data_IF_248845313090
#
_entry.id   IF_248845313090
#
_cell.length_a   1.000
_cell.length_b   1.000
_cell.length_c   1.000
_cell.angle_alpha   90.00
_cell.angle_beta   90.00
_cell.angle_gamma   90.00
#
_symmetry.space_group_name_H-M   'P 1'
#
loop_
_entity.id
_entity.type
_entity.pdbx_description
1 polymer ?
#
# COMPACT_ATOMS: atom_id res chain seq x y z
N UNK A 1 -25.35 60.91 -1.70
CA UNK A 1 -24.98 60.12 -0.34
C UNK A 1 -25.28 58.33 -0.76
N UNK A 2 -25.66 58.10 -2.00
CA UNK A 2 -25.69 56.69 -2.12
C UNK A 2 -25.11 56.02 -3.13
N UNK A 3 -24.10 56.35 -3.51
CA UNK A 3 -23.16 56.04 -4.27
C UNK A 3 -22.00 55.77 -3.60
N UNK A 4 -21.43 55.76 -1.89
CA UNK A 4 -20.14 56.20 -1.66
C UNK A 4 -20.48 54.63 -0.72
N UNK A 5 -22.02 54.33 -0.40
CA UNK A 5 -22.16 53.10 0.50
C UNK A 5 -22.41 52.06 -0.68
N UNK A 6 -22.58 51.73 -2.08
CA UNK A 6 -22.74 50.67 -2.62
C UNK A 6 -20.97 50.47 -3.08
N UNK A 7 -20.31 51.59 -2.80
CA UNK A 7 -18.40 51.30 -2.91
C UNK A 7 -17.91 50.70 -1.92
N UNK A 8 -18.51 50.36 -0.87
CA UNK A 8 -18.33 50.08 0.41
C UNK A 8 -18.23 48.60 0.58
N UNK A 9 -19.71 48.48 -0.08
CA UNK A 9 -20.38 47.32 -0.08
C UNK A 9 -20.28 46.48 -0.65
N UNK A 10 -19.19 47.07 -2.27
CA UNK A 10 -19.04 45.81 -3.35
C UNK A 10 -17.36 45.56 -2.81
N UNK A 11 -16.69 46.46 -2.10
CA UNK A 11 -15.33 46.03 -1.62
C UNK A 11 -15.48 45.59 -0.15
N UNK A 12 -16.21 45.22 0.68
CA UNK A 12 -16.48 44.12 1.31
C UNK A 12 -16.75 42.85 0.80
N UNK A 13 -17.54 42.71 -0.27
CA UNK A 13 -18.09 41.87 -0.70
C UNK A 13 -16.70 41.42 -1.34
N UNK A 14 -16.04 41.67 -2.06
CA UNK A 14 -14.74 41.54 -2.58
C UNK A 14 -13.67 40.91 -1.57
N UNK A 15 -13.76 41.26 -0.62
CA UNK A 15 -12.71 41.27 0.43
C UNK A 15 -12.70 39.71 1.07
N UNK A 16 -14.40 39.90 1.26
CA UNK A 16 -14.95 37.91 1.64
C UNK A 16 -15.05 37.10 0.66
N UNK A 17 -14.98 37.40 -0.61
CA UNK A 17 -14.77 36.23 -1.57
C UNK A 17 -13.30 36.10 -1.76
N UNK A 18 -11.81 37.25 -1.90
CA UNK A 18 -11.12 37.09 -0.97
C UNK A 18 -9.93 36.36 -0.47
N UNK A 19 -10.42 36.41 0.82
CA UNK A 19 -10.82 35.60 2.17
C UNK A 19 -10.79 34.37 1.85
N UNK A 20 -12.33 34.14 1.47
CA UNK A 20 -12.65 32.58 1.00
C UNK A 20 -11.65 31.89 0.11
N UNK A 21 -11.45 32.81 -0.55
CA UNK A 21 -10.94 31.90 -1.95
C UNK A 21 -9.67 31.44 -1.25
N UNK A 22 -8.76 32.89 -0.56
CA UNK A 22 -7.36 32.11 -0.14
C UNK A 22 -7.42 30.83 1.24
N UNK A 23 -8.49 31.09 1.96
CA UNK A 23 -8.87 30.20 2.73
C UNK A 23 -8.84 28.43 2.19
N UNK A 24 -9.59 28.73 0.99
CA UNK A 24 -9.92 27.16 0.19
C UNK A 24 -8.74 26.98 -0.44
N UNK A 25 -7.64 27.92 -0.96
CA UNK A 25 -6.67 27.64 -1.47
C UNK A 25 -5.23 27.02 -0.09
N UNK A 26 -5.69 27.53 1.02
CA UNK A 26 -4.81 27.09 1.89
C UNK A 26 -5.06 25.91 2.30
N UNK A 27 -6.35 25.30 2.71
CA UNK A 27 -6.82 23.83 3.14
C UNK A 27 -6.35 22.97 1.65
N UNK A 28 -6.10 23.62 0.64
CA UNK A 28 -5.72 22.22 -0.62
C UNK A 28 -4.19 22.24 -0.77
N UNK A 29 -3.07 22.84 0.13
CA UNK A 29 -1.62 23.30 -0.28
C UNK A 29 -1.26 21.91 0.74
N UNK A 30 -2.15 21.15 1.86
CA UNK A 30 -1.62 20.69 2.87
C UNK A 30 -0.84 19.12 1.92
N UNK A 31 -1.89 18.34 1.01
CA UNK A 31 -1.73 16.89 0.26
C UNK A 31 -0.72 16.84 -0.63
N UNK A 32 -0.37 17.75 -1.40
CA UNK A 32 0.44 17.65 -2.56
C UNK A 32 1.33 18.40 -2.37
N UNK A 33 2.66 17.93 -2.73
CA UNK A 33 3.77 18.57 -3.22
C UNK A 33 4.35 18.23 -3.82
N UNK A 34 4.68 19.19 -5.16
CA UNK A 34 4.73 19.37 -6.90
C UNK A 34 6.45 20.09 -6.68
N UNK A 35 7.53 19.21 -6.64
CA UNK A 35 8.43 20.03 -6.83
C UNK A 35 9.05 20.23 -8.05
N UNK A 36 8.75 21.08 -9.16
CA UNK A 36 9.17 21.42 -10.54
C UNK A 36 10.50 22.08 -9.68
N UNK A 37 11.33 22.39 -10.65
CA UNK A 37 12.92 22.46 -10.12
C UNK A 37 12.99 24.02 -10.11
N UNK A 38 11.77 24.65 -8.63
CA UNK A 38 11.55 25.63 -8.02
C UNK A 38 11.02 25.38 -6.99
N UNK A 39 12.12 25.82 -5.90
CA UNK A 39 12.43 25.65 -3.98
C UNK A 39 10.78 26.12 -3.58
N UNK A 40 9.37 25.44 -3.33
CA UNK A 40 9.01 25.57 -2.00
C UNK A 40 9.02 24.78 -0.98
N UNK A 41 8.59 25.35 -0.16
CA UNK A 41 8.59 24.42 1.18
C UNK A 41 7.74 24.85 2.26
N UNK A 42 6.64 23.69 2.39
CA UNK A 42 5.60 23.45 3.26
C UNK A 42 6.08 22.90 4.84
N UNK A 43 5.36 23.34 6.07
CA UNK A 43 5.89 22.56 7.16
C UNK A 43 4.76 22.73 8.24
N UNK A 44 4.08 21.34 7.71
CA UNK A 44 3.22 20.62 8.97
C UNK A 44 3.44 19.67 8.91
N UNK A 45 3.61 18.48 9.58
CA UNK A 45 3.97 16.98 9.61
C UNK A 45 4.75 17.16 8.47
N UNK A 46 6.03 17.15 8.03
CA UNK A 46 6.60 17.43 7.15
C UNK A 46 6.68 16.40 6.08
N UNK A 47 6.14 16.97 4.87
CA UNK A 47 5.77 16.04 3.57
C UNK A 47 7.04 16.65 2.71
N UNK A 48 8.03 16.21 2.36
CA UNK A 48 9.33 16.70 1.77
C UNK A 48 10.05 15.57 1.22
N UNK A 49 10.38 15.84 -0.13
CA UNK A 49 10.86 14.89 -1.24
C UNK A 49 11.94 15.89 -1.68
N UNK A 50 13.35 14.94 -1.66
CA UNK A 50 14.37 15.47 -2.66
C UNK A 50 14.41 14.58 -4.06
N UNK A 51 14.93 15.14 -5.11
CA UNK A 51 15.28 14.55 -6.55
C UNK A 51 16.77 14.52 -6.20
N UNK A 52 17.52 13.23 -6.43
CA UNK A 52 19.08 12.98 -6.50
C UNK A 52 19.42 12.90 -7.46
N UNK A 53 20.46 13.26 -8.33
CA UNK A 53 21.10 12.93 -9.38
C UNK A 53 22.62 12.69 -8.91
N UNK A 54 22.68 11.50 -8.87
CA UNK A 54 24.49 11.08 -8.26
C UNK A 54 24.47 11.00 -6.93
N UNK A 55 23.57 11.15 -6.23
CA UNK A 55 23.40 11.30 -4.71
C UNK A 55 23.61 13.24 -4.67
N UNK A 56 23.66 13.57 -5.24
CA UNK A 56 23.28 15.27 -5.04
C UNK A 56 21.71 15.46 -5.35
N UNK A 57 21.51 16.31 -4.11
CA UNK A 57 19.84 17.27 -4.24
C UNK A 57 20.12 18.14 -5.51
N UNK A 58 19.57 18.11 -6.61
CA UNK A 58 18.62 18.56 -7.98
C UNK A 58 17.78 19.44 -7.58
N UNK A 59 17.10 19.48 -6.75
CA UNK A 59 15.48 20.19 -6.65
C UNK A 59 15.86 21.67 -6.60
N UNK A 60 15.32 22.44 -7.34
CA UNK A 60 15.94 23.78 -7.55
C UNK A 60 16.90 23.83 -8.49
N UNK A 61 17.77 22.93 -8.57
CA UNK A 61 18.98 23.45 -9.82
C UNK A 61 18.54 23.98 -11.00
N UNK A 62 19.09 24.70 -11.85
CA UNK A 62 19.04 25.58 -12.86
C UNK A 62 20.01 24.53 -13.88
N UNK A 63 20.93 23.34 -13.64
CA UNK A 63 21.67 22.93 -14.36
C UNK A 63 20.96 21.72 -14.75
N UNK A 64 20.66 21.64 -16.02
CA UNK A 64 19.68 20.74 -16.84
C UNK A 64 20.91 18.60 -16.48
N UNK A 65 20.09 17.88 -16.31
CA UNK A 65 20.38 16.54 -16.59
C UNK A 65 20.55 15.97 -17.72
N UNK A 66 19.49 16.44 -18.79
CA UNK A 66 20.30 16.40 -19.88
C UNK A 66 20.20 17.56 -20.63
N UNK A 67 21.70 18.05 -21.40
CA UNK A 67 21.23 18.88 -22.24
C UNK A 67 22.35 18.96 -23.53
N UNK A 68 22.02 18.33 -24.69
CA UNK A 68 22.98 18.29 -25.82
C UNK A 68 22.18 19.10 -26.94
N UNK A 69 23.19 19.71 -27.52
CA UNK A 69 22.42 20.60 -28.68
C UNK A 69 22.78 20.15 -30.39
N UNK A 70 22.89 18.90 -30.04
CA UNK A 70 23.44 17.75 -31.34
C UNK A 70 23.18 16.84 -31.36
N UNK A 71 21.70 16.89 -31.42
CA UNK A 71 20.80 15.40 -31.59
C UNK A 71 21.00 14.52 -32.99
N UNK A 72 21.57 13.70 -33.11
CA UNK A 72 21.60 12.82 -34.47
C UNK A 72 21.00 11.32 -34.34
N UNK A 73 20.49 10.67 -35.23
CA UNK A 73 19.71 9.33 -35.23
C UNK A 73 20.85 8.60 -34.51
N UNK A 74 20.50 7.76 -33.58
CA UNK A 74 21.47 6.90 -32.97
C UNK A 74 22.26 7.35 -31.23
N UNK A 75 21.99 8.79 -31.81
CA UNK A 75 22.87 9.23 -30.38
C UNK A 75 22.07 9.09 -28.88
N UNK A 76 23.24 9.06 -28.06
CA UNK A 76 22.57 8.80 -26.48
C UNK A 76 23.10 9.92 -25.63
N UNK A 77 22.05 10.38 -24.88
CA UNK A 77 22.81 10.92 -23.36
C UNK A 77 24.01 10.21 -22.39
N UNK A 78 25.02 10.97 -21.64
CA UNK A 78 25.26 9.90 -20.53
C UNK A 78 23.95 9.41 -19.87
N UNK A 79 24.42 8.34 -18.90
CA UNK A 79 23.64 7.93 -18.02
C UNK A 79 23.47 8.50 -16.68
N UNK A 80 22.46 9.61 -16.54
CA UNK A 80 21.76 9.92 -14.91
C UNK A 80 21.53 8.85 -14.09
N UNK A 81 21.84 8.56 -12.77
CA UNK A 81 21.85 8.26 -12.24
C UNK A 81 20.67 9.28 -11.16
N UNK A 82 19.46 8.97 -11.07
CA UNK A 82 17.95 9.67 -10.37
C UNK A 82 17.80 8.72 -9.23
N UNK A 83 17.48 9.41 -8.09
CA UNK A 83 16.97 8.75 -6.96
C UNK A 83 15.76 9.56 -6.25
N UNK A 84 14.71 9.25 -5.35
CA UNK A 84 14.17 9.77 -4.80
C UNK A 84 14.29 9.80 -3.44
N UNK A 85 14.63 10.77 -2.81
CA UNK A 85 14.89 10.50 -1.15
C UNK A 85 13.74 11.24 -0.76
N UNK A 86 13.23 10.47 0.64
CA UNK A 86 11.83 11.31 1.44
C UNK A 86 12.89 12.31 2.77
N UNK A 87 12.84 13.14 2.72
CA UNK A 87 13.87 13.74 4.04
C UNK A 87 12.69 14.35 4.85
N UNK A 88 11.42 14.23 4.94
CA UNK A 88 10.13 14.67 5.46
C UNK A 88 9.69 13.46 6.35
N UNK A 89 8.95 13.51 7.73
CA UNK A 89 8.46 12.79 9.13
C UNK A 89 7.32 12.04 8.48
N UNK A 90 6.64 12.23 7.14
CA UNK A 90 5.75 11.57 6.61
C UNK A 90 6.08 10.19 5.75
N UNK A 91 5.41 8.93 5.77
CA UNK A 91 5.66 8.02 4.54
C UNK A 91 5.10 8.98 2.72
N UNK A 92 5.29 9.11 1.85
CA UNK A 92 5.24 9.60 0.36
C UNK A 92 4.90 8.33 -0.64
N UNK A 93 3.98 8.44 -1.38
CA UNK A 93 3.99 8.12 -2.63
C UNK A 93 4.81 8.73 -3.64
N UNK A 94 5.59 8.63 -4.53
CA UNK A 94 6.47 9.47 -5.50
C UNK A 94 6.16 9.03 -7.20
N UNK A 95 5.93 9.95 -7.74
CA UNK A 95 6.31 9.62 -9.47
C UNK A 95 7.53 10.78 -9.37
N UNK A 96 8.02 10.17 -10.79
CA UNK A 96 8.94 10.62 -11.70
C UNK A 96 8.50 10.76 -13.16
N UNK A 97 8.21 12.14 -13.74
CA UNK A 97 7.87 12.34 -14.80
C UNK A 97 8.89 13.30 -15.53
N UNK A 98 8.58 13.44 -16.80
CA UNK A 98 8.85 14.99 -17.48
C UNK A 98 7.63 15.77 -17.62
N UNK A 99 8.08 17.00 -17.23
CA UNK A 99 7.10 18.27 -17.64
C UNK A 99 7.95 18.83 -19.00
N UNK A 100 6.68 18.87 -19.74
CA UNK A 100 6.96 19.98 -21.08
C UNK A 100 7.47 21.48 -20.76
N UNK A 101 8.37 21.54 -21.46
CA UNK A 101 8.43 23.22 -21.28
C UNK A 101 8.45 23.45 -22.91
N UNK A 102 8.98 24.48 -23.60
CA UNK A 102 8.99 24.83 -24.94
C UNK A 102 9.01 24.17 -26.01
N UNK A 103 8.01 23.40 -26.44
CA UNK A 103 7.83 22.42 -27.61
C UNK A 103 7.66 23.51 -28.80
N UNK A 104 7.90 24.52 -28.84
CA UNK A 104 6.98 25.49 -29.95
C UNK A 104 8.11 25.38 -31.16
N UNK A 105 9.20 24.78 -31.87
CA UNK A 105 10.47 24.70 -32.02
C UNK A 105 10.63 23.30 -32.13
N UNK A 106 9.69 22.18 -31.43
CA UNK A 106 10.39 21.10 -31.16
C UNK A 106 10.39 19.86 -32.41
N UNK A 107 9.53 20.42 -33.79
CA UNK A 107 8.70 19.48 -35.05
C UNK A 107 8.30 18.56 -34.54
N UNK A 108 8.04 17.93 -33.17
CA UNK A 108 7.98 16.80 -32.62
C UNK A 108 9.01 16.23 -32.96
N UNK A 109 10.05 16.38 -32.26
CA UNK A 109 11.14 15.69 -32.01
C UNK A 109 11.08 15.00 -30.83
N UNK A 110 10.38 14.78 -29.64
CA UNK A 110 10.08 14.23 -28.68
C UNK A 110 9.68 13.11 -29.05
N UNK A 111 8.69 12.83 -30.41
CA UNK A 111 8.12 10.98 -30.44
C UNK A 111 8.95 10.32 -31.00
N UNK A 112 10.06 10.55 -31.49
CA UNK A 112 11.35 9.78 -31.65
C UNK A 112 12.54 9.92 -30.86
N UNK A 113 12.73 10.65 -29.22
CA UNK A 113 13.59 10.33 -28.34
C UNK A 113 13.46 9.33 -27.80
N UNK A 114 13.58 8.12 -27.29
CA UNK A 114 13.21 6.75 -26.79
C UNK A 114 14.37 7.17 -24.96
N UNK A 115 13.19 6.88 -24.25
CA UNK A 115 13.49 6.79 -22.78
C UNK A 115 14.41 5.64 -22.16
N UNK A 116 14.95 5.66 -21.97
CA UNK A 116 15.19 4.02 -21.16
C UNK A 116 15.82 4.42 -19.73
N UNK A 117 15.43 3.37 -19.28
CA UNK A 117 15.80 2.98 -17.57
C UNK A 117 16.24 1.80 -17.40
N UNK A 118 17.75 1.79 -16.47
CA UNK A 118 17.86 0.20 -16.52
C UNK A 118 18.25 -0.22 -17.60
N UNK A 119 19.03 0.40 -18.32
CA UNK A 119 18.95 -0.02 -20.11
C UNK A 119 17.40 -0.59 -20.69
N UNK A 120 16.57 -0.70 -20.38
CA UNK A 120 15.11 -0.99 -21.21
C UNK A 120 14.76 0.41 -21.21
N UNK A 121 13.87 0.17 -22.63
CA UNK A 121 13.27 1.37 -23.55
C UNK A 121 11.79 1.39 -22.64
N UNK A 122 11.34 2.33 -21.96
CA UNK A 122 10.17 2.50 -21.51
C UNK A 122 9.50 3.15 -22.39
N UNK A 123 9.60 4.06 -23.22
CA UNK A 123 8.68 4.91 -24.06
C UNK A 123 9.29 5.85 -24.78
N UNK A 124 8.90 6.61 -25.59
CA UNK A 124 8.99 7.74 -26.09
C UNK A 124 9.29 9.35 -25.09
N UNK A 125 9.74 10.57 -25.05
CA UNK A 125 9.62 11.57 -24.52
C UNK A 125 8.36 12.12 -24.56
N UNK A 126 7.95 11.94 -25.61
CA UNK A 126 6.62 12.03 -25.57
C UNK A 126 5.13 11.79 -24.74
N UNK A 127 5.09 10.30 -24.97
CA UNK A 127 4.85 9.80 -23.87
C UNK A 127 4.41 10.04 -22.11
N UNK A 128 5.83 10.57 -21.65
CA UNK A 128 6.19 11.05 -20.71
C UNK A 128 5.83 12.44 -20.28
N UNK A 129 6.25 13.59 -21.15
CA UNK A 129 5.81 14.64 -21.26
C UNK A 129 3.76 14.87 -21.02
N UNK A 130 3.41 13.46 -21.43
CA UNK A 130 1.75 13.38 -21.15
C UNK A 130 1.81 13.46 -19.44
N UNK A 131 2.28 13.27 -18.61
CA UNK A 131 2.31 13.30 -17.59
C UNK A 131 2.28 11.40 -16.95
N UNK A 132 2.64 10.58 -17.59
CA UNK A 132 3.15 9.22 -17.65
C UNK A 132 4.42 9.38 -16.59
N UNK A 133 4.07 8.70 -15.38
CA UNK A 133 5.68 8.45 -14.91
C UNK A 133 6.48 7.78 -15.29
N UNK A 134 7.70 7.37 -15.53
CA UNK A 134 8.66 6.58 -16.02
C UNK A 134 9.54 5.82 -14.67
N UNK A 135 9.74 6.39 -13.68
CA UNK A 135 9.55 5.51 -11.98
C UNK A 135 8.40 6.29 -10.93
N UNK A 136 7.98 5.14 -10.10
CA UNK A 136 7.13 5.61 -8.94
C UNK A 136 7.92 4.25 -7.97
N UNK A 137 7.32 5.16 -6.75
CA UNK A 137 7.06 3.89 -5.78
C UNK A 137 6.60 4.97 -4.49
N UNK A 138 6.75 4.19 -3.45
CA UNK A 138 6.56 4.44 -1.97
C UNK A 138 7.84 4.30 -0.97
N UNK A 139 7.29 5.53 -0.47
CA UNK A 139 8.72 5.49 0.62
C UNK A 139 8.80 5.98 2.06
N UNK A 140 9.43 5.17 2.94
CA UNK A 140 9.12 5.70 4.22
C UNK A 140 10.03 7.01 4.79
N UNK A 141 9.75 7.59 5.87
CA UNK A 141 10.33 8.89 6.44
C UNK A 141 11.81 8.52 6.49
N UNK A 142 12.41 9.10 5.77
CA UNK A 142 14.40 8.97 5.69
C UNK A 142 14.83 8.00 5.09
N UNK A 143 13.79 7.26 4.30
CA UNK A 143 14.13 6.35 3.11
C UNK A 143 14.76 6.77 1.88
N UNK A 144 15.32 6.62 0.82
CA UNK A 144 15.99 6.63 -0.58
C UNK A 144 15.19 5.79 -1.24
N UNK A 145 14.49 5.83 -2.91
CA UNK A 145 14.40 4.53 -3.35
C UNK A 145 15.96 4.07 -4.28
N UNK A 146 15.74 3.20 -4.65
CA UNK A 146 16.40 2.63 -5.80
C UNK A 146 17.09 3.54 -7.03
N UNK A 147 18.51 3.85 -6.60
CA UNK A 147 18.49 4.65 -7.83
C UNK A 147 18.68 4.37 -9.47
N UNK A 148 17.73 5.12 -9.91
CA UNK A 148 17.62 4.51 -11.64
C UNK A 148 18.83 4.98 -12.47
N UNK A 149 18.91 4.46 -13.48
CA UNK A 149 19.89 4.47 -14.34
C UNK A 149 19.30 5.23 -16.01
N UNK A 150 18.64 6.79 -16.02
CA UNK A 150 18.07 6.69 -17.00
C UNK A 150 18.91 7.74 -18.29
N UNK A 151 18.40 7.61 -19.36
CA UNK A 151 18.90 8.37 -20.48
C UNK A 151 17.95 8.10 -21.84
N UNK A 152 18.16 9.43 -22.32
CA UNK A 152 17.56 9.59 -23.99
C UNK A 152 18.58 8.81 -24.83
N UNK A 153 17.17 8.35 -25.73
CA UNK A 153 18.59 8.12 -26.98
C UNK A 153 17.37 8.49 -28.00
N UNK A 154 17.62 8.69 -29.46
CA UNK A 154 17.41 9.31 -30.67
C UNK A 154 16.75 8.03 -31.73
N UNK A 155 16.23 7.75 -32.19
CA UNK A 155 15.76 6.65 -33.01
C UNK A 155 16.52 7.04 -33.92
N UNK A 156 17.29 5.12 -34.58
CA UNK A 156 18.34 5.25 -35.58
C UNK A 156 17.33 5.74 -36.94
N UNK A 157 15.59 5.63 -36.72
CA UNK A 157 15.19 5.56 -37.72
C UNK A 157 14.53 7.49 -38.48
N UNK A 158 14.89 8.13 -37.42
CA UNK A 158 14.79 9.41 -37.63
C UNK A 158 15.24 9.90 -38.81
N UNK A 159 14.13 10.89 -39.06
CA UNK A 159 14.64 11.84 -40.45
C UNK A 159 15.50 12.94 -40.09
N UNK A 160 15.82 13.23 -41.32
CA UNK A 160 16.13 14.78 -41.59
C UNK A 160 15.08 16.15 -41.11
N UNK A 161 13.65 14.83 -40.49
CA UNK A 161 12.81 16.28 -40.64
C UNK A 161 12.49 16.74 -39.15
N UNK A 162 13.92 16.47 -38.30
CA UNK A 162 14.33 17.03 -36.71
C UNK A 162 14.96 17.88 -37.06
N UNK A 163 16.03 18.28 -38.09
CA UNK A 163 17.03 18.95 -38.06
C UNK A 163 16.44 20.57 -37.51
N UNK A 164 17.77 21.02 -36.78
CA UNK A 164 17.17 22.22 -36.03
C UNK A 164 16.53 22.19 -34.98
N UNK A 165 15.72 21.01 -34.64
CA UNK A 165 14.67 21.07 -33.54
C UNK A 165 15.25 21.64 -32.37
N UNK A 166 14.24 22.25 -31.65
CA UNK A 166 14.41 22.55 -30.40
C UNK A 166 13.29 21.69 -29.29
N UNK A 167 13.81 20.98 -27.60
CA UNK A 167 12.39 20.68 -27.22
C UNK A 167 13.10 21.36 -25.76
N UNK A 168 12.48 21.63 -25.14
CA UNK A 168 12.61 21.70 -23.26
C UNK A 168 11.78 21.01 -22.62
N UNK A 169 12.27 20.19 -21.57
CA UNK A 169 11.24 19.72 -20.64
C UNK A 169 12.10 20.07 -19.27
N UNK A 170 11.24 20.02 -18.12
CA UNK A 170 12.19 19.32 -16.81
C UNK A 170 11.94 18.05 -15.91
N UNK A 171 12.31 17.50 -15.35
CA UNK A 171 12.31 15.92 -14.77
C UNK A 171 11.07 16.83 -13.33
N UNK A 172 9.90 16.15 -13.64
CA UNK A 172 8.98 16.56 -11.97
C UNK A 172 9.16 15.48 -11.51
N UNK A 173 9.64 15.58 -10.14
CA UNK A 173 8.91 14.93 -8.82
C UNK A 173 7.78 15.39 -8.49
N UNK A 174 6.63 14.30 -8.38
CA UNK A 174 5.56 14.38 -7.74
C UNK A 174 5.54 13.71 -6.31
N UNK A 175 5.14 13.93 -5.38
CA UNK A 175 4.85 13.20 -3.89
C UNK A 175 3.52 13.66 -3.17
N UNK A 176 3.04 12.50 -2.74
CA UNK A 176 2.01 12.96 -2.20
C UNK A 176 1.94 12.04 -0.65
N UNK A 177 1.01 12.08 0.29
CA UNK A 177 1.50 11.13 1.71
C UNK A 177 0.60 10.08 1.22
N UNK A 178 1.58 8.97 1.79
CA UNK A 178 1.04 7.51 1.51
C UNK A 178 -0.14 7.38 1.70
N UNK A 179 -0.61 7.53 2.89
CA UNK A 179 -1.84 6.87 3.90
C UNK A 179 -3.16 7.49 3.28
N UNK A 180 -2.96 8.24 2.55
CA UNK A 180 -3.60 9.75 2.37
C UNK A 180 -4.17 9.61 0.64
N UNK A 181 -3.62 8.98 -0.32
CA UNK A 181 -3.74 8.61 -1.67
C UNK A 181 -4.22 7.24 -2.38
N UNK A 182 -5.38 6.85 -2.45
CA UNK A 182 -5.78 6.02 -3.05
C UNK A 182 -5.88 5.19 -4.48
N UNK A 183 -6.43 6.28 -5.21
CA UNK A 183 -6.19 6.65 -6.58
C UNK A 183 -5.41 7.49 -7.34
N UNK A 184 -4.72 7.88 -6.89
CA UNK A 184 -4.00 8.97 -7.46
C UNK A 184 -2.97 10.42 -6.80
N UNK A 185 -2.56 10.84 -7.81
CA UNK A 185 -2.15 12.11 -7.56
C UNK A 185 -2.80 13.40 -7.40
N UNK A 186 -3.70 13.42 -8.63
CA UNK A 186 -4.44 14.73 -9.15
C UNK A 186 -5.70 15.04 -8.95
N UNK A 187 -6.47 13.94 -7.44
CA UNK A 187 -7.67 13.99 -7.40
C UNK A 187 -7.76 15.47 -6.03
N UNK A 188 -8.58 16.16 -5.97
CA UNK A 188 -9.38 17.11 -4.75
C UNK A 188 -9.43 16.48 -3.56
N UNK A 189 -9.42 14.85 -3.41
CA UNK A 189 -10.71 14.30 -2.28
C UNK A 189 -9.11 13.89 -1.24
N UNK A 190 -9.48 14.05 0.26
CA UNK A 190 -9.09 13.50 1.40
C UNK A 190 -8.90 12.37 1.06
N UNK A 191 -8.61 11.01 1.32
CA UNK A 191 -8.97 9.70 1.46
C UNK A 191 -8.83 9.01 2.70
N UNK A 192 -9.52 9.64 3.70
CA UNK A 192 -9.14 9.57 5.03
C UNK A 192 -9.06 8.12 5.16
N UNK A 193 -9.42 7.23 4.94
CA UNK A 193 -9.46 5.79 4.52
C UNK A 193 -8.42 5.04 3.93
N UNK A 194 -7.46 5.73 3.61
CA UNK A 194 -6.49 5.40 2.77
C UNK A 194 -5.60 4.21 3.59
N UNK A 195 -5.26 2.99 3.57
CA UNK A 195 -4.48 2.06 4.08
C UNK A 195 -3.04 2.47 3.17
N UNK A 196 -2.09 3.00 4.02
CA UNK A 196 -0.45 2.70 3.67
C UNK A 196 -0.30 0.98 3.66
N UNK A 197 0.14 0.39 2.27
CA UNK A 197 1.00 -0.79 2.07
C UNK A 197 1.94 -1.57 2.65
N UNK A 198 1.61 -2.18 3.46
CA UNK A 198 3.34 -2.40 4.77
C UNK A 198 3.94 -3.53 3.32
N UNK A 199 4.82 -3.52 3.78
CA UNK A 199 6.39 -3.62 3.22
C UNK A 199 6.50 -4.93 2.71
N UNK A 200 6.02 -5.79 3.76
CA UNK A 200 6.01 -7.04 4.13
C UNK A 200 7.62 -7.79 5.01
N UNK A 201 8.02 -6.81 5.55
CA UNK A 201 9.52 -6.92 6.17
C UNK A 201 9.11 -5.91 7.79
N UNK A 202 9.07 -4.91 7.41
CA UNK A 202 9.08 -3.56 8.85
C UNK A 202 8.03 -4.40 9.84
N UNK A 203 8.34 -4.11 10.97
CA UNK A 203 7.98 -4.64 12.17
C UNK A 203 7.70 -3.37 12.98
N UNK A 204 6.60 -2.63 13.34
CA UNK A 204 6.85 -1.35 14.23
C UNK A 204 6.27 -1.91 15.80
N UNK A 205 7.09 -1.72 16.89
CA UNK A 205 6.27 -2.20 18.51
C UNK A 205 5.43 -1.31 18.76
N UNK A 206 4.04 -1.91 19.05
CA UNK A 206 3.45 -1.20 19.70
C UNK A 206 3.41 -1.83 21.04
N UNK A 207 2.97 -0.49 21.44
CA UNK A 207 2.85 -0.31 23.17
C UNK A 207 1.61 -0.32 23.71
N UNK A 208 1.09 -1.23 24.55
CA UNK A 208 -0.29 -0.80 25.27
C UNK A 208 -0.59 0.34 25.61
N UNK A 209 -1.93 0.86 25.85
CA UNK A 209 -2.52 1.92 26.26
C UNK A 209 -2.57 2.07 27.40
N UNK A 210 -3.10 3.27 28.41
CA UNK A 210 -3.13 2.89 29.77
C UNK A 210 -4.32 1.49 30.27
N UNK A 211 -4.87 0.78 29.38
CA UNK A 211 -6.63 0.19 29.34
C UNK A 211 -5.64 -1.03 29.62
N UNK A 212 -4.00 -1.38 28.73
CA UNK A 212 -3.51 -2.75 27.99
C UNK A 212 -4.49 -3.02 26.87
N UNK A 213 -4.82 -2.38 26.33
CA UNK A 213 -4.97 -2.33 24.67
C UNK A 213 -4.28 -2.29 23.46
N UNK A 214 -3.48 -2.99 22.54
CA UNK A 214 -2.82 -3.06 21.95
C UNK A 214 -3.28 -2.13 20.60
N UNK A 215 -2.98 -0.93 20.15
CA UNK A 215 -3.28 0.16 18.75
C UNK A 215 -2.78 0.01 17.81
N UNK A 216 -3.46 -0.68 16.67
CA UNK A 216 -2.67 -1.33 15.15
C UNK A 216 -3.26 -0.35 14.52
N UNK A 217 -2.16 0.79 13.48
CA UNK A 217 -2.63 1.57 12.59
C UNK A 217 -1.96 1.19 11.36
N UNK A 218 -0.95 0.41 11.80
CA UNK A 218 -0.34 -0.08 9.86
C UNK A 218 0.06 -1.62 9.82
N UNK A 219 0.36 -2.00 8.55
CA UNK A 219 0.74 -3.17 8.54
C UNK A 219 1.85 -3.74 9.24
N UNK A 220 3.25 -2.82 9.59
CA UNK A 220 4.13 -3.10 10.49
C UNK A 220 3.65 -3.11 12.02
N UNK A 221 2.61 -2.39 12.78
CA UNK A 221 2.56 -2.79 13.62
C UNK A 221 1.69 -4.39 14.16
N UNK A 222 0.53 -4.42 12.53
CA UNK A 222 -0.06 -6.03 13.15
C UNK A 222 1.08 -6.85 12.66
N UNK A 223 2.71 -6.60 11.86
CA UNK A 223 3.45 -7.84 11.87
C UNK A 223 4.01 -7.77 13.42
N UNK A 224 4.09 -6.61 14.14
CA UNK A 224 5.34 -6.50 15.17
C UNK A 224 3.80 -7.88 16.36
N UNK A 225 2.57 -7.38 16.02
CA UNK A 225 1.39 -8.30 16.64
C UNK A 225 2.02 -9.73 16.66
N UNK A 226 2.01 -10.19 15.72
CA UNK A 226 1.99 -11.45 14.78
C UNK A 226 3.86 -11.74 15.36
N UNK A 227 4.72 -11.25 15.09
CA UNK A 227 6.16 -11.86 15.75
C UNK A 227 5.85 -11.95 17.27
N UNK A 228 5.57 -10.89 18.28
CA UNK A 228 5.01 -11.04 19.63
C UNK A 228 4.54 -12.01 20.22
N UNK A 229 3.58 -12.61 19.52
CA UNK A 229 2.81 -13.74 19.45
C UNK A 229 3.43 -15.21 19.42
N UNK A 230 3.76 -15.03 18.45
CA UNK A 230 4.91 -16.10 18.09
C UNK A 230 6.00 -16.09 19.10
N UNK A 231 7.07 -15.35 19.50
CA UNK A 231 7.71 -15.29 20.51
C UNK A 231 7.27 -15.35 22.15
N UNK A 232 5.80 -15.78 22.08
CA UNK A 232 5.31 -15.70 23.38
C UNK A 232 5.22 -15.34 24.38
N UNK A 233 5.44 -13.34 23.77
CA UNK A 233 5.54 -12.21 24.51
C UNK A 233 4.10 -11.62 24.69
N UNK A 234 3.28 -12.03 23.61
CA UNK A 234 1.96 -11.39 23.85
C UNK A 234 1.04 -12.71 23.69
N UNK A 235 -0.21 -12.82 24.69
CA UNK A 235 -1.24 -13.90 24.05
C UNK A 235 -0.94 -15.11 24.67
N UNK A 236 0.00 -15.38 25.68
CA UNK A 236 -0.14 -16.64 26.01
C UNK A 236 -0.80 -17.14 26.87
N UNK A 237 -1.76 -18.13 26.77
CA UNK A 237 -2.85 -19.20 27.53
C UNK A 237 -2.30 -19.37 28.73
N UNK A 238 -1.31 -19.04 29.31
CA UNK A 238 -0.89 -19.81 30.55
C UNK A 238 -0.81 -18.69 31.67
N UNK A 239 -1.19 -17.58 31.35
CA UNK A 239 -1.50 -16.42 32.12
C UNK A 239 -2.90 -16.03 32.54
N UNK A 240 -3.65 -16.85 32.01
CA UNK A 240 -5.13 -16.48 31.94
C UNK A 240 -6.10 -14.93 31.30
N UNK A 241 -4.94 -14.51 30.78
CA UNK A 241 -5.36 -13.07 30.50
C UNK A 241 -5.31 -13.20 28.78
N UNK A 242 -6.15 -12.49 28.20
CA UNK A 242 -5.96 -13.12 26.97
C UNK A 242 -5.67 -10.80 26.70
N UNK A 243 -5.01 -10.67 25.23
CA UNK A 243 -4.44 -9.60 24.95
C UNK A 243 -5.83 -9.19 24.01
N UNK A 244 -5.96 -7.29 24.03
CA UNK A 244 -6.68 -7.16 23.80
C UNK A 244 -5.72 -6.20 22.40
N UNK A 245 -6.12 -6.54 20.99
CA UNK A 245 -5.87 -5.71 19.60
C UNK A 245 -6.71 -4.71 19.31
N UNK A 246 -7.08 -3.99 19.21
CA UNK A 246 -7.91 -2.70 18.25
C UNK A 246 -7.62 -1.85 17.11
N UNK A 247 -8.15 -2.26 16.10
CA UNK A 247 -7.67 -1.57 14.94
C UNK A 247 -7.98 -0.26 14.88
N UNK A 248 -7.27 0.50 14.47
CA UNK A 248 -7.53 2.33 14.46
C UNK A 248 -7.72 2.94 13.15
N UNK A 249 -7.55 1.92 11.71
CA UNK A 249 -7.75 2.76 10.63
C UNK A 249 -7.33 1.48 9.89
N UNK A 250 -7.89 1.54 8.45
CA UNK A 250 -7.41 0.25 7.52
C UNK A 250 -6.04 0.07 7.07
N UNK A 251 -5.99 -1.68 6.93
CA UNK A 251 -4.47 -1.82 6.79
C UNK A 251 -4.37 -2.96 5.44
N UNK A 252 -3.47 -2.12 4.50
CA UNK A 252 -3.24 -2.92 3.66
C UNK A 252 -1.99 -3.55 3.52
N UNK A 253 -1.82 -4.84 3.35
CA UNK A 253 -0.53 -5.64 3.42
C UNK A 253 -0.23 -5.49 2.50
N UNK A 254 -0.21 -4.80 0.93
CA UNK A 254 0.46 -4.51 -0.31
C UNK A 254 0.70 -6.11 -1.33
N UNK A 255 0.05 -7.15 -0.42
CA UNK A 255 0.18 -8.57 -1.25
C UNK A 255 1.15 -9.50 -0.82
N UNK A 256 1.77 -8.99 -0.19
CA UNK A 256 2.93 -9.18 0.67
C UNK A 256 3.04 -10.72 1.37
N UNK A 257 4.12 -11.51 1.21
CA UNK A 257 3.46 -13.01 2.10
C UNK A 257 3.50 -12.46 3.74
N UNK A 258 2.27 -13.03 4.20
CA UNK A 258 2.17 -12.66 5.61
C UNK A 258 2.23 -13.73 6.24
N UNK A 259 3.32 -13.60 7.62
CA UNK A 259 3.34 -14.75 8.61
C UNK A 259 1.83 -14.51 9.66
N UNK A 260 1.24 -15.77 9.73
CA UNK A 260 0.33 -15.61 10.20
C UNK A 260 0.36 -15.32 12.12
N UNK A 261 -0.63 -14.51 12.29
CA UNK A 261 -0.87 -14.41 13.77
C UNK A 261 -0.86 -15.75 14.55
N UNK A 262 -0.20 -15.91 15.57
CA UNK A 262 -0.34 -17.57 15.95
C UNK A 262 0.32 -18.50 15.24
N UNK A 263 1.21 -19.15 16.20
CA UNK A 263 1.90 -21.03 15.71
C UNK A 263 2.02 -21.56 16.35
N UNK A 264 3.06 -21.76 17.20
CA UNK A 264 3.08 -22.61 17.83
C UNK A 264 2.49 -21.94 19.55
N UNK A 265 2.61 -20.78 19.16
CA UNK A 265 2.01 -20.35 20.46
C UNK A 265 0.47 -19.88 19.98
N UNK A 266 -0.59 -19.79 20.41
CA UNK A 266 -1.59 -19.56 19.67
C UNK A 266 -1.95 -17.82 19.96
N UNK A 267 -3.02 -17.35 19.29
CA UNK A 267 -3.25 -16.25 19.90
C UNK A 267 -4.43 -16.20 20.96
N UNK A 268 -4.42 -15.80 22.21
CA UNK A 268 -5.26 -15.46 23.19
C UNK A 268 -5.80 -14.30 23.53
N UNK A 269 -7.41 -13.91 23.43
CA UNK A 269 -8.05 -12.50 23.80
C UNK A 269 -9.06 -12.10 22.58
N UNK A 270 -8.73 -11.10 22.37
CA UNK A 270 -9.78 -10.70 21.48
C UNK A 270 -9.42 -9.27 20.75
N UNK A 271 -9.36 -9.50 19.34
CA UNK A 271 -8.75 -9.41 18.12
C UNK A 271 -10.02 -8.19 17.48
N UNK A 272 -10.65 -6.85 17.74
CA UNK A 272 -11.09 -5.68 17.20
C UNK A 272 -11.19 -5.43 16.05
N UNK A 273 -11.38 -5.36 15.24
CA UNK A 273 -11.70 -4.68 13.53
C UNK A 273 -11.82 -3.02 14.01
N UNK A 274 -12.73 -3.23 14.25
CA UNK A 274 -14.17 -1.76 14.67
C UNK A 274 -14.20 -1.17 13.39
N UNK A 275 -14.78 -2.29 12.55
CA UNK A 275 -14.74 -1.88 11.54
C UNK A 275 -14.26 -1.57 10.54
N UNK A 276 -12.80 -1.42 10.62
CA UNK A 276 -11.64 -1.61 9.89
C UNK A 276 -11.77 -2.69 8.65
N UNK A 277 -11.08 -2.50 7.80
CA UNK A 277 -10.81 -3.21 6.54
C UNK A 277 -8.92 -3.82 6.48
N UNK A 278 -8.93 -5.42 6.61
CA UNK A 278 -7.54 -5.39 6.24
C UNK A 278 -7.38 -6.09 4.78
N UNK A 279 -6.71 -5.12 4.15
CA UNK A 279 -6.74 -5.57 2.17
C UNK A 279 -5.25 -6.24 1.86
N UNK A 280 -5.41 -7.10 0.89
CA UNK A 280 -4.57 -7.94 0.02
C UNK A 280 -3.63 -8.96 0.78
N UNK A 281 -4.19 -9.46 1.67
CA UNK A 281 -3.73 -10.47 2.86
C UNK A 281 -3.31 -11.97 1.94
N UNK A 282 -2.30 -12.10 1.61
CA UNK A 282 -1.62 -13.23 0.81
C UNK A 282 -0.65 -13.55 1.60
N UNK A 283 -0.93 -15.30 1.91
CA UNK A 283 0.04 -16.23 2.79
C UNK A 283 -0.18 -17.49 2.27
N UNK A 284 1.32 -17.98 2.43
CA UNK A 284 1.30 -19.44 1.68
C UNK A 284 1.93 -20.64 2.78
N UNK A 285 1.83 -21.67 2.36
CA UNK A 285 2.84 -22.81 3.10
C UNK A 285 3.83 -23.13 2.08
N UNK A 286 4.70 -23.25 2.61
CA UNK A 286 5.79 -23.74 1.92
C UNK A 286 6.13 -24.96 1.62
N UNK A 287 5.62 -25.33 0.24
CA UNK A 287 5.71 -27.11 0.55
C UNK A 287 6.34 -28.21 0.40
N UNK A 288 7.96 -27.37 0.62
CA UNK A 288 9.02 -27.70 0.91
C UNK A 288 9.84 -28.07 2.53
N UNK A 289 8.77 -27.21 3.27
CA UNK A 289 8.72 -27.28 4.93
C UNK A 289 8.53 -28.77 5.22
N UNK A 290 8.82 -29.45 6.44
CA UNK A 290 8.28 -30.51 6.98
C UNK A 290 7.35 -29.70 8.38
N UNK A 291 7.25 -28.50 8.33
CA UNK A 291 6.64 -28.08 9.91
C UNK A 291 5.45 -27.63 9.10
N UNK A 292 4.30 -27.89 9.67
CA UNK A 292 2.77 -28.01 9.63
C UNK A 292 2.62 -26.66 10.01
N UNK A 293 2.83 -25.42 8.98
CA UNK A 293 2.30 -24.37 9.99
C UNK A 293 0.77 -24.83 9.97
N UNK A 294 0.39 -23.96 11.45
CA UNK A 294 -1.14 -24.97 12.22
C UNK A 294 -1.89 -24.25 10.89
N UNK A 295 -1.78 -23.15 10.73
CA UNK A 295 -2.88 -22.58 9.74
C UNK A 295 -2.31 -21.43 8.67
N UNK A 296 -3.29 -21.51 7.42
CA UNK A 296 -2.05 -20.35 6.24
C UNK A 296 -3.82 -19.36 6.36
N UNK A 297 -3.91 -18.44 7.48
CA UNK A 297 -4.75 -17.31 7.96
C UNK A 297 -4.12 -15.83 8.27
N UNK A 298 -5.10 -15.05 8.93
CA UNK A 298 -4.46 -13.82 9.54
C UNK A 298 -3.92 -14.40 10.55
N UNK A 299 -4.84 -15.36 11.32
CA UNK A 299 -4.44 -16.16 12.39
C UNK A 299 -4.34 -17.58 12.41
N UNK A 300 -2.85 -17.87 12.41
CA UNK A 300 -2.39 -19.62 12.08
C UNK A 300 -3.38 -20.08 13.16
N UNK A 301 -3.09 -19.82 14.61
CA UNK A 301 -3.53 -20.55 15.60
C UNK A 301 -4.11 -19.62 16.64
N UNK A 302 -5.41 -19.66 16.68
CA UNK A 302 -6.34 -18.73 17.84
C UNK A 302 -6.74 -20.06 18.95
N UNK A 303 -6.95 -19.74 19.99
CA UNK A 303 -7.43 -20.33 21.25
C UNK A 303 -8.00 -19.63 22.00
N UNK A 304 -9.05 -19.84 23.17
CA UNK A 304 -10.04 -18.49 23.36
C UNK A 304 -9.84 -17.46 23.13
N UNK A 305 -10.70 -16.92 22.12
CA UNK A 305 -10.32 -15.74 21.34
C UNK A 305 -11.72 -15.60 20.46
N UNK A 306 -11.81 -14.23 20.70
CA UNK A 306 -12.68 -13.58 19.73
C UNK A 306 -12.10 -12.46 19.28
N UNK A 307 -12.87 -12.68 17.55
CA UNK A 307 -12.40 -11.74 16.64
C UNK A 307 -13.91 -11.07 15.69
N UNK A 308 -13.64 -9.76 15.68
CA UNK A 308 -14.84 -8.95 15.70
C UNK A 308 -14.46 -7.73 14.96
N UNK A 309 -15.80 -7.20 14.25
CA UNK A 309 -16.01 -6.26 13.61
C UNK A 309 -14.82 -5.70 12.36
N UNK A 310 -14.46 -6.95 11.79
CA UNK A 310 -13.23 -7.19 11.04
C UNK A 310 -13.44 -7.20 9.25
N UNK A 311 -13.32 -6.64 8.31
CA UNK A 311 -13.16 -6.72 6.89
C UNK A 311 -11.87 -7.23 6.36
N UNK A 312 -12.30 -8.38 5.58
CA UNK A 312 -11.12 -9.01 4.65
C UNK A 312 -11.27 -8.27 3.18
N UNK A 313 -10.40 -8.10 2.58
CA UNK A 313 -10.69 -7.49 1.13
C UNK A 313 -9.43 -8.28 0.21
N UNK A 314 -9.67 -8.59 -0.67
CA UNK A 314 -8.27 -9.47 -1.76
C UNK A 314 -7.73 -10.42 -1.33
N UNK A 315 -8.15 -11.01 -0.48
CA UNK A 315 -7.30 -12.29 0.29
C UNK A 315 -7.02 -13.38 -0.73
N UNK A 316 -5.13 -13.96 -0.85
CA UNK A 316 -4.90 -14.72 -1.77
C UNK A 316 -4.40 -15.87 -0.68
N UNK A 317 -4.99 -16.78 -0.32
CA UNK A 317 -4.76 -18.10 0.47
C UNK A 317 -4.21 -19.36 0.21
N UNK A 318 -3.37 -20.12 0.27
CA UNK A 318 -2.63 -21.13 0.16
C UNK A 318 -2.12 -21.78 0.97
N UNK A 319 -2.95 -22.89 1.47
CA UNK A 319 -2.47 -23.60 2.40
C UNK A 319 -2.17 -25.16 2.19
N UNK A 320 -1.71 -26.06 2.72
CA UNK A 320 -1.84 -27.50 2.83
C UNK A 320 -2.36 -28.09 4.05
N UNK A 321 -2.55 -27.37 5.15
CA UNK A 321 -3.83 -28.11 6.01
C UNK A 321 -5.20 -27.45 5.82
N UNK A 322 -5.05 -26.42 7.59
CA UNK A 322 -5.92 -25.41 7.30
C UNK A 322 -5.88 -24.18 6.77
N UNK A 323 -7.10 -23.97 6.16
CA UNK A 323 -6.51 -23.00 5.19
C UNK A 323 -8.19 -21.77 5.63
N UNK A 324 -7.77 -20.57 5.70
CA UNK A 324 -9.43 -19.46 5.67
C UNK A 324 -8.55 -18.36 5.66
N UNK A 325 -9.86 -16.80 5.64
CA UNK A 325 -9.21 -15.82 5.54
C UNK A 325 -9.29 -15.52 7.42
N UNK A 326 -9.71 -16.10 8.44
CA UNK A 326 -9.54 -15.31 9.83
C UNK A 326 -8.59 -16.17 10.55
N UNK A 327 -9.42 -17.19 10.34
CA UNK A 327 -8.45 -18.02 11.68
C UNK A 327 -8.15 -19.79 10.90
N UNK A 328 -7.05 -19.82 10.93
CA UNK A 328 -6.97 -21.35 10.10
C UNK A 328 -6.90 -22.73 11.10
N UNK A 329 -6.50 -23.08 12.04
CA UNK A 329 -6.48 -23.60 13.29
C UNK A 329 -6.83 -22.96 14.60
N UNK A 330 -8.20 -23.54 14.89
CA UNK A 330 -9.27 -23.00 16.13
C UNK A 330 -8.98 -23.90 17.20
N UNK A 331 -8.75 -23.48 17.89
CA UNK A 331 -9.33 -24.27 19.76
C UNK A 331 -10.46 -23.39 20.19
N UNK A 332 -11.62 -24.15 20.51
CA UNK A 332 -12.77 -23.16 21.72
C UNK A 332 -12.41 -23.21 22.92
N UNK A 333 -12.69 -22.42 23.20
CA UNK A 333 -13.95 -21.46 23.12
C UNK A 333 -13.33 -20.40 22.09
N UNK A 334 -13.92 -19.82 20.80
CA UNK A 334 -14.06 -18.89 19.98
C UNK A 334 -15.03 -18.76 19.53
N UNK A 335 -15.16 -16.81 18.94
CA UNK A 335 -16.32 -16.65 18.78
C UNK A 335 -15.67 -15.51 17.57
N UNK A 336 -16.84 -15.43 16.84
CA UNK A 336 -16.31 -14.59 15.07
C UNK A 336 -18.41 -14.28 15.31
N UNK A 337 -17.49 -12.39 14.87
CA UNK A 337 -18.88 -11.26 15.38
C UNK A 337 -18.60 -10.26 14.81
N UNK A 338 -19.92 -10.65 13.35
CA UNK A 338 -19.58 -9.16 12.78
C UNK A 338 -18.12 -9.28 11.52
N UNK A 339 -18.31 -10.53 11.18
CA UNK A 339 -16.76 -10.93 10.35
C UNK A 339 -17.59 -10.78 8.65
N UNK A 340 -16.61 -10.14 7.56
CA UNK A 340 -17.26 -10.05 6.72
C UNK A 340 -16.04 -10.74 5.75
N UNK A 341 -15.97 -11.08 4.69
CA UNK A 341 -14.77 -12.17 3.74
C UNK A 341 -15.23 -11.40 2.58
N UNK A 342 -14.89 -10.62 2.14
CA UNK A 342 -15.79 -9.38 1.14
C UNK A 342 -15.32 -10.10 -0.42
N UNK A 343 -13.88 -10.74 -0.61
CA UNK A 343 -13.38 -11.33 -1.96
C UNK A 343 -11.88 -11.22 -1.20
N UNK A 344 -11.51 -12.49 -2.81
CA UNK A 344 -10.68 -13.04 -2.98
C UNK A 344 -10.25 -14.67 -2.97
N UNK A 345 -9.58 -15.43 -2.96
CA UNK A 345 -9.17 -16.94 -3.12
C UNK A 345 -8.85 -17.62 -1.92
N UNK A 346 -9.34 -18.39 -1.48
CA UNK A 346 -8.73 -18.97 -0.27
C UNK A 346 -8.90 -20.38 -0.82
N UNK A 347 -7.71 -21.28 -0.88
CA UNK A 347 -7.34 -22.32 -1.59
C UNK A 347 -6.52 -23.65 -0.32
N UNK A 348 -7.32 -24.76 -0.44
CA UNK A 348 -5.93 -25.71 0.29
C UNK A 348 -5.52 -26.49 -0.77
N UNK A 349 -4.39 -26.70 -0.85
CA UNK A 349 -3.60 -27.49 -2.19
C UNK A 349 -3.27 -28.36 -1.22
N UNK A 350 -3.05 -29.82 -2.36
CA UNK A 350 -2.51 -31.04 -1.87
C UNK A 350 -0.95 -31.10 -1.71
N UNK A 351 -0.83 -32.00 -0.29
CA UNK A 351 0.32 -32.14 -0.03
C UNK A 351 0.50 -33.69 -0.29
N UNK A 352 1.75 -33.83 -1.43
CA UNK A 352 2.11 -35.02 -1.54
C UNK A 352 2.88 -35.78 -0.76
N UNK A 353 2.31 -36.80 0.23
CA UNK A 353 3.07 -37.44 1.28
C UNK A 353 2.28 -37.04 2.35
N UNK A 354 1.66 -36.22 3.16
CA UNK A 354 1.15 -36.27 4.46
C UNK A 354 -0.94 -36.45 4.20
N UNK A 355 -0.65 -37.33 5.17
CA UNK A 355 -2.20 -38.27 5.48
C UNK A 355 -3.19 -36.75 6.23
N UNK A 356 -2.62 -35.81 6.63
CA UNK A 356 -3.18 -35.01 7.00
C UNK A 356 -4.57 -34.56 6.47
N UNK A 357 -6.04 -34.13 6.83
CA UNK A 357 -7.12 -33.51 6.24
C UNK A 357 -6.48 -32.20 5.68
N UNK A 358 -6.91 -32.20 4.44
CA UNK A 358 -7.25 -30.54 3.51
C UNK A 358 -8.52 -30.00 3.86
N UNK A 359 -7.94 -28.83 4.51
CA UNK A 359 -9.79 -28.20 5.00
C UNK A 359 -9.33 -26.83 4.45
N UNK A 360 -10.71 -26.07 4.13
CA UNK A 360 -10.48 -24.79 3.76
C UNK A 360 -11.84 -24.32 3.93
N UNK A 361 -11.75 -22.89 4.35
CA UNK A 361 -13.70 -22.05 5.56
C UNK A 361 -12.82 -20.76 4.75
N UNK A 362 -14.08 -20.38 5.43
CA UNK A 362 -13.83 -19.04 4.70
C UNK A 362 -13.16 -17.62 5.82
N UNK A 363 -13.64 -18.44 6.81
CA UNK A 363 -13.75 -17.61 8.13
C UNK A 363 -12.84 -18.16 9.19
N UNK A 364 -13.15 -20.18 9.26
CA UNK A 364 -12.55 -20.85 9.96
C UNK A 364 -11.73 -22.03 9.18
N UNK A 365 -10.89 -22.41 8.83
CA UNK A 365 -10.17 -23.73 8.47
C UNK A 365 -10.72 -24.65 8.94
N UNK A 366 -10.24 -24.96 10.37
CA UNK A 366 -10.63 -26.09 11.15
C UNK A 366 -10.72 -25.79 12.48
N UNK A 367 -11.79 -26.33 13.62
CA UNK A 367 -11.86 -25.99 14.22
C UNK A 367 -12.21 -27.61 15.60
N UNK A 368 -12.15 -27.12 16.37
CA UNK A 368 -11.80 -28.41 17.50
C UNK A 368 -11.65 -27.74 18.84
N UNK A 369 -11.97 -28.66 20.13
CA UNK A 369 -11.95 -28.18 21.17
C UNK A 369 -12.20 -29.32 22.57
N UNK A 370 -11.98 -28.78 23.83
CA UNK A 370 -12.69 -29.83 24.60
C UNK A 370 -14.26 -30.10 24.69
N UNK A 371 -14.58 -31.30 24.97
CA UNK A 371 -15.74 -31.27 25.41
C UNK A 371 -16.74 -30.20 26.16
N UNK A 372 -17.86 -29.68 26.04
CA UNK A 372 -18.15 -28.87 26.30
C UNK A 372 -18.49 -27.08 25.92
N UNK A 373 -17.25 -26.92 24.76
CA UNK A 373 -16.69 -25.25 24.42
C UNK A 373 -17.44 -25.45 23.19
N UNK A 374 -17.23 -24.09 22.88
CA UNK A 374 -18.09 -23.64 21.84
C UNK A 374 -17.18 -22.78 20.86
N UNK A 375 -17.91 -22.58 19.47
CA UNK A 375 -17.20 -21.94 18.10
C UNK A 375 -18.26 -21.56 17.51
N UNK A 376 -18.61 -20.13 18.13
CA UNK A 376 -19.93 -19.02 17.85
C UNK A 376 -19.56 -17.91 16.57
N UNK A 377 -20.39 -18.36 15.47
CA UNK A 377 -20.17 -17.18 14.33
C UNK A 377 -21.75 -16.57 14.53
N UNK A 378 -20.94 -14.97 14.46
CA UNK A 378 -22.84 -13.74 14.76
C UNK A 378 -22.43 -12.94 13.67
N UNK A 379 -23.64 -12.68 12.50
CA UNK A 379 -23.22 -11.56 11.68
C UNK A 379 -22.16 -11.91 10.87
N UNK A 380 -22.06 -12.42 10.66
CA UNK A 380 -20.59 -13.94 9.53
C UNK A 380 -20.83 -14.15 7.98
N UNK A 381 -19.84 -13.27 7.40
CA UNK A 381 -20.62 -13.54 5.46
C UNK A 381 -19.26 -13.97 5.00
N UNK A 382 -18.93 -14.78 4.36
CA UNK A 382 -17.71 -15.04 3.72
C UNK A 382 -18.17 -14.56 1.80
N UNK A 383 -18.05 -14.48 0.92
CA UNK A 383 -18.16 -13.94 -0.13
C UNK A 383 -16.74 -14.34 -1.31
N UNK A 384 -15.48 -14.65 -0.80
CA UNK A 384 -14.19 -15.05 -1.33
C UNK A 384 -14.47 -16.45 -1.80
N UNK A 385 -13.78 -16.85 -2.61
CA UNK A 385 -13.84 -18.08 -3.32
C UNK A 385 -12.98 -19.32 -2.65
N UNK A 386 -13.94 -20.33 -2.39
CA UNK A 386 -13.35 -21.32 -1.16
C UNK A 386 -13.16 -22.57 -1.91
N UNK A 387 -12.34 -23.33 -2.52
CA UNK A 387 -11.50 -24.45 -2.76
C UNK A 387 -10.35 -25.58 -2.14
N UNK A 388 -10.92 -26.43 -2.08
CA UNK A 388 -9.81 -27.30 -2.11
C UNK A 388 -10.04 -28.51 -3.23
N UNK A 389 -8.51 -28.75 -2.91
CA UNK A 389 -8.15 -29.65 -4.23
C UNK A 389 -8.02 -30.96 -3.74
N UNK A 390 -9.11 -31.88 -4.09
CA UNK A 390 -8.89 -33.45 -3.86
C UNK A 390 -8.54 -34.09 -4.09
N UNK A 391 -8.07 -35.02 -3.14
CA UNK A 391 -7.93 -36.56 -3.15
C UNK A 391 -8.55 -37.74 -2.54
N UNK A 392 -9.49 -37.04 -2.11
CA UNK A 392 -10.76 -38.15 -1.68
C UNK A 392 -11.97 -37.54 -1.87
N UNK A 393 -12.34 -37.90 -2.96
CA UNK A 393 -14.56 -37.80 -3.02
C UNK A 393 -14.96 -38.17 -2.21
N UNK A 394 -15.41 -37.59 -0.90
CA UNK A 394 -16.15 -38.34 0.11
C UNK A 394 -16.65 -37.58 1.60
N UNK A 395 -16.19 -36.40 0.97
CA UNK A 395 -17.11 -35.17 2.44
C UNK A 395 -17.26 -34.45 1.51
N UNK A 396 -18.96 -34.02 2.30
CA UNK A 396 -19.12 -32.96 2.01
C UNK A 396 -18.79 -31.48 2.69
N UNK A 397 -18.61 -30.58 1.36
CA UNK A 397 -18.29 -29.05 2.00
C UNK A 397 -19.68 -28.48 2.67
N UNK A 398 -19.65 -28.49 3.78
CA UNK A 398 -20.68 -27.31 4.03
C UNK A 398 -19.94 -25.94 3.89
N UNK A 399 -20.94 -25.72 3.58
CA UNK A 399 -21.44 -24.25 2.97
C UNK A 399 -22.28 -24.16 4.22
N UNK A 400 -21.56 -22.93 5.21
CA UNK A 400 -22.62 -22.35 6.04
C UNK A 400 -22.73 -21.21 5.34
N UNK A 401 -24.00 -21.32 4.26
CA UNK A 401 -24.66 -19.90 4.20
C UNK A 401 -25.51 -19.84 5.40
N UNK A 402 -25.21 -19.54 6.40
CA UNK A 402 -25.94 -19.00 7.29
C UNK A 402 -26.92 -17.16 7.47
N UNK A 403 -28.01 -17.69 6.21
CA UNK A 403 -28.64 -16.18 6.19
C UNK A 403 -30.32 -16.68 7.42
N UNK A 404 -29.91 -15.61 8.39
CA UNK A 404 -30.86 -15.84 9.38
C UNK A 404 -30.26 -14.53 10.31
#
# INVERSE_FOLDING_TARGET
METTNNRKLIASAALIVASAALLLGLTFAWFTDTAANKGNKIQAGTLQVALLENGTDIGGSSDPVFDHNLWEPGYSTGKASLAVENIGSLAVKYELSFQSGDLSQSKGIENVIDVYVDDVSVGTLATFLNGSAFDSGTLEAGASSTARSVYLKMQESAGNTYQGAVATFDILLKATQAPVEKDGFDDDQYDKDAAYAWDGATKTEVVPDQDGVYRVSTGSDLAWIAQAVADGTLGMARSGEGVTVELQSDIDLGGNEWTPIGGDNPFTGTFDGKGHTIENLTASSNPSSSDPTRGVALFGYAENATVKNLKIVNCNLQGRYATSAIVGDGCAPLAFENIEVASGTIASIQDVGNKQAQVAGGILGQGWGPDGSSITFAQCVNSADVTVNKWHADRKSTRLNSSH
#
